data_IF_493958679446
#
_entry.id   IF_493958679446
#
_cell.length_a   1.000
_cell.length_b   1.000
_cell.length_c   1.000
_cell.angle_alpha   90.00
_cell.angle_beta   90.00
_cell.angle_gamma   90.00
#
_symmetry.space_group_name_H-M   'P 1'
#
loop_
_entity.id
_entity.type
_entity.pdbx_description
1 polymer ?
#
# COMPACT_ATOMS: atom_id res chain seq x y z
N UNK A 1 47.95 30.47 -78.60
CA UNK A 1 46.63 29.09 -77.86
C UNK A 1 47.13 28.01 -78.16
N UNK A 2 46.79 27.16 -76.93
CA UNK A 2 46.58 26.92 -75.31
C UNK A 2 47.42 27.42 -74.15
N UNK A 3 46.44 27.98 -73.02
CA UNK A 3 47.18 27.89 -72.31
C UNK A 3 47.39 26.91 -71.14
N UNK A 4 48.80 27.04 -70.40
CA UNK A 4 48.94 26.35 -69.33
C UNK A 4 48.42 26.09 -67.89
N UNK A 5 48.03 25.42 -67.05
CA UNK A 5 47.64 25.61 -65.69
C UNK A 5 48.29 24.41 -64.49
N UNK A 6 49.36 24.73 -64.03
CA UNK A 6 49.91 24.37 -62.71
C UNK A 6 49.01 24.42 -61.62
N UNK A 7 48.63 23.73 -60.97
CA UNK A 7 47.95 23.46 -59.46
C UNK A 7 48.68 23.26 -58.24
N UNK A 8 49.14 24.29 -57.25
CA UNK A 8 50.37 24.17 -56.51
C UNK A 8 49.82 22.97 -55.43
N UNK A 9 50.70 22.88 -55.12
CA UNK A 9 50.08 21.72 -53.49
C UNK A 9 50.24 23.14 -52.15
N UNK A 10 49.45 22.97 -51.26
CA UNK A 10 49.04 24.52 -50.26
C UNK A 10 48.47 23.60 -49.20
N UNK A 11 50.07 23.33 -47.83
CA UNK A 11 50.22 23.09 -46.74
C UNK A 11 48.99 23.10 -45.84
N UNK A 12 48.35 22.30 -45.39
CA UNK A 12 47.29 22.11 -43.62
C UNK A 12 48.51 22.32 -42.79
N UNK A 13 48.29 23.16 -41.73
CA UNK A 13 48.62 22.65 -40.36
C UNK A 13 47.76 22.37 -39.64
N UNK A 14 48.65 21.66 -38.64
CA UNK A 14 48.24 20.44 -37.40
C UNK A 14 48.22 21.48 -36.37
N UNK A 15 46.54 21.47 -35.98
CA UNK A 15 46.53 22.43 -34.70
C UNK A 15 45.61 21.50 -33.49
N UNK A 16 46.48 21.50 -32.68
CA UNK A 16 46.42 20.77 -31.71
C UNK A 16 45.03 21.56 -30.70
N UNK A 17 43.94 20.64 -30.53
CA UNK A 17 42.51 20.96 -30.23
C UNK A 17 42.50 21.40 -28.67
N UNK A 18 42.16 22.39 -28.72
CA UNK A 18 42.10 23.41 -27.29
C UNK A 18 39.95 22.99 -26.56
N UNK A 19 39.71 22.49 -25.66
CA UNK A 19 38.53 22.25 -25.49
C UNK A 19 37.23 23.53 -25.03
N UNK A 20 37.99 25.02 -25.06
CA UNK A 20 37.36 26.03 -24.83
C UNK A 20 36.93 27.01 -25.45
N UNK A 21 37.25 27.29 -27.17
CA UNK A 21 36.48 27.60 -27.72
C UNK A 21 35.39 27.65 -28.44
N UNK A 22 34.25 28.50 -27.87
CA UNK A 22 33.01 28.98 -28.05
C UNK A 22 32.65 29.05 -28.84
N UNK A 23 33.23 29.26 -29.98
CA UNK A 23 32.63 29.31 -31.67
C UNK A 23 32.60 28.29 -32.37
N UNK A 24 33.01 26.73 -31.40
CA UNK A 24 33.02 25.72 -32.29
C UNK A 24 32.10 24.43 -31.22
N UNK A 25 31.14 25.23 -30.23
CA UNK A 25 29.90 24.14 -29.43
C UNK A 25 28.99 24.23 -30.37
N UNK A 26 29.11 25.75 -30.84
CA UNK A 26 27.66 25.79 -31.89
C UNK A 26 27.38 25.24 -32.73
N UNK A 27 28.54 24.47 -33.22
CA UNK A 27 28.36 23.70 -34.49
C UNK A 27 28.41 22.07 -34.36
N UNK A 28 28.39 21.56 -33.02
CA UNK A 28 28.07 20.66 -32.64
C UNK A 28 26.37 20.93 -32.30
N UNK A 29 25.90 22.02 -31.86
CA UNK A 29 24.40 22.54 -31.60
C UNK A 29 23.85 22.16 -32.74
N UNK A 30 23.90 22.67 -33.60
CA UNK A 30 23.67 22.60 -35.46
C UNK A 30 23.95 21.25 -35.86
N UNK A 31 24.58 20.13 -35.58
CA UNK A 31 24.58 19.14 -36.11
C UNK A 31 23.53 18.11 -35.13
N UNK A 32 23.41 18.47 -34.52
CA UNK A 32 22.39 17.63 -33.61
C UNK A 32 20.69 17.98 -34.13
N UNK A 33 20.39 19.13 -35.16
CA UNK A 33 19.39 19.52 -35.73
C UNK A 33 19.30 19.01 -37.04
N UNK A 34 19.97 18.27 -37.54
CA UNK A 34 20.04 17.65 -38.62
C UNK A 34 18.37 16.70 -38.82
N UNK A 35 17.66 16.91 -39.93
CA UNK A 35 16.64 15.85 -39.73
C UNK A 35 17.31 14.83 -40.35
N UNK A 36 16.65 14.06 -39.10
CA UNK A 36 17.13 12.50 -39.39
C UNK A 36 16.67 12.07 -40.87
N UNK A 37 18.25 10.92 -41.40
CA UNK A 37 18.18 10.18 -42.09
C UNK A 37 17.04 8.93 -41.81
N UNK A 38 16.29 8.63 -42.83
CA UNK A 38 15.34 7.95 -41.97
C UNK A 38 16.22 6.57 -41.80
N UNK A 39 17.30 5.86 -42.37
CA UNK A 39 17.74 4.95 -42.39
C UNK A 39 18.79 4.44 -41.60
N UNK A 40 19.39 5.25 -40.64
CA UNK A 40 20.02 5.18 -39.05
C UNK A 40 19.02 4.72 -38.19
N UNK A 41 19.13 3.69 -37.59
CA UNK A 41 17.88 3.34 -36.30
C UNK A 41 18.87 4.09 -35.28
N UNK A 42 17.90 5.31 -34.30
CA UNK A 42 18.31 5.89 -33.45
C UNK A 42 18.49 5.07 -32.62
N UNK A 43 19.27 4.98 -31.54
CA UNK A 43 19.59 4.22 -30.19
C UNK A 43 18.88 3.47 -29.65
N UNK A 44 18.19 2.05 -29.57
CA UNK A 44 17.30 1.68 -29.45
C UNK A 44 16.73 2.46 -27.92
N UNK A 45 17.43 2.85 -26.93
CA UNK A 45 17.57 3.41 -25.73
C UNK A 45 16.20 4.85 -26.27
N UNK A 46 17.01 5.74 -27.34
CA UNK A 46 16.38 6.81 -27.87
C UNK A 46 14.61 6.45 -28.11
N UNK A 47 14.58 5.56 -29.20
CA UNK A 47 13.61 5.30 -29.49
C UNK A 47 12.48 4.65 -29.07
N UNK A 48 13.23 4.19 -27.50
CA UNK A 48 11.93 3.91 -26.50
C UNK A 48 11.51 4.74 -25.44
N UNK A 49 12.39 5.81 -25.29
CA UNK A 49 11.85 6.94 -24.54
C UNK A 49 10.64 8.01 -25.22
N UNK A 50 10.98 7.94 -27.06
CA UNK A 50 9.92 8.75 -28.20
C UNK A 50 8.89 7.95 -28.01
N UNK A 51 9.16 6.60 -28.07
CA UNK A 51 7.64 5.78 -27.67
C UNK A 51 6.52 5.79 -26.27
N UNK A 52 7.48 5.92 -25.46
CA UNK A 52 6.87 6.11 -24.36
C UNK A 52 6.67 7.57 -24.08
N UNK A 53 7.42 8.55 -24.57
CA UNK A 53 6.83 10.24 -24.55
C UNK A 53 5.88 10.36 -25.74
N UNK A 54 5.58 9.98 -26.88
CA UNK A 54 3.85 9.66 -27.23
C UNK A 54 2.70 9.35 -26.84
N UNK A 55 3.06 8.60 -25.69
CA UNK A 55 1.36 8.23 -24.93
C UNK A 55 1.30 8.40 -23.40
N UNK A 56 2.48 9.15 -22.76
CA UNK A 56 2.62 9.62 -21.62
C UNK A 56 2.48 11.15 -21.54
N UNK A 57 2.00 12.01 -21.14
CA UNK A 57 1.86 13.20 -21.07
C UNK A 57 3.25 14.22 -20.15
N UNK A 58 3.80 14.74 -21.10
CA UNK A 58 5.27 15.44 -20.76
C UNK A 58 5.75 15.97 -19.24
N UNK A 59 4.54 16.26 -18.73
CA UNK A 59 4.98 16.18 -17.22
C UNK A 59 4.99 14.67 -16.48
N UNK A 60 4.46 13.54 -17.27
CA UNK A 60 4.85 12.05 -16.13
C UNK A 60 5.91 11.47 -16.72
N UNK A 61 6.80 11.82 -18.07
CA UNK A 61 7.87 11.06 -18.21
C UNK A 61 8.56 12.25 -16.90
N UNK A 62 8.50 13.14 -17.08
CA UNK A 62 9.54 14.30 -16.26
C UNK A 62 9.67 13.63 -14.70
N UNK A 63 8.25 13.20 -14.25
CA UNK A 63 8.46 12.93 -12.87
C UNK A 63 8.98 11.49 -12.53
N UNK A 64 8.51 10.69 -13.43
CA UNK A 64 8.92 9.27 -13.49
C UNK A 64 10.76 9.43 -13.79
N UNK A 65 11.34 10.24 -14.45
CA UNK A 65 12.90 10.68 -14.71
C UNK A 65 13.45 10.66 -13.18
N UNK A 66 12.38 12.15 -12.27
CA UNK A 66 12.94 12.43 -11.06
C UNK A 66 12.61 11.15 -9.91
N UNK A 67 12.04 10.08 -10.44
CA UNK A 67 11.41 9.12 -9.46
C UNK A 67 12.56 7.75 -9.65
N UNK A 68 12.96 7.88 -10.95
CA UNK A 68 14.05 6.36 -11.12
C UNK A 68 15.09 7.13 -10.63
N UNK A 69 15.41 8.26 -10.36
CA UNK A 69 16.99 8.83 -9.70
C UNK A 69 16.64 9.04 -8.35
N UNK A 70 15.76 9.83 -8.01
CA UNK A 70 15.47 10.03 -6.24
C UNK A 70 14.92 8.31 -5.71
N UNK A 71 14.20 7.80 -6.19
CA UNK A 71 14.50 6.30 -5.53
C UNK A 71 15.35 5.26 -5.36
N UNK A 72 16.73 4.91 -6.02
CA UNK A 72 17.85 4.61 -5.51
C UNK A 72 18.10 5.52 -4.77
N UNK A 73 18.45 6.23 -5.12
CA UNK A 73 19.63 7.77 -4.24
C UNK A 73 19.00 7.65 -2.17
N UNK A 74 17.24 7.09 -2.76
CA UNK A 74 16.94 7.66 -1.16
C UNK A 74 18.00 6.23 -0.32
N UNK A 75 17.28 5.26 -0.91
CA UNK A 75 18.21 4.14 -0.80
C UNK A 75 19.07 3.68 0.00
N UNK A 76 19.89 3.96 -0.69
CA UNK A 76 21.51 4.50 -0.82
C UNK A 76 21.26 5.12 0.39
N UNK A 77 21.13 6.33 0.30
CA UNK A 77 21.47 7.34 1.38
C UNK A 77 21.08 6.81 3.21
N UNK A 78 19.82 5.94 2.85
CA UNK A 78 19.13 5.47 4.19
C UNK A 78 20.22 4.33 4.41
N UNK A 79 20.62 3.72 3.80
CA UNK A 79 21.73 2.55 4.22
C UNK A 79 23.02 2.61 4.36
N UNK A 80 23.22 3.75 3.66
CA UNK A 80 24.59 4.84 4.30
C UNK A 80 24.48 5.42 5.56
N UNK A 81 23.48 6.24 5.42
CA UNK A 81 23.52 6.63 7.22
C UNK A 81 23.56 5.67 8.23
N UNK A 82 22.51 4.72 7.73
CA UNK A 82 22.09 3.73 9.14
C UNK A 82 23.21 2.53 9.23
N UNK A 83 24.41 2.52 8.28
CA UNK A 83 25.32 1.82 8.76
C UNK A 83 26.36 2.51 9.45
N UNK A 84 26.26 3.99 9.16
CA UNK A 84 27.15 4.92 9.78
C UNK A 84 27.32 5.17 10.80
N UNK A 85 25.73 5.20 11.01
CA UNK A 85 25.24 5.45 12.60
C UNK A 85 25.12 4.02 13.83
N UNK A 86 25.44 2.99 13.05
CA UNK A 86 24.88 1.74 13.52
C UNK A 86 26.78 1.06 13.75
N UNK A 87 27.48 1.24 12.98
CA UNK A 87 28.77 1.15 13.11
C UNK A 87 29.74 2.25 14.13
N UNK A 88 30.84 1.34 14.93
CA UNK A 88 31.46 1.79 16.35
C UNK A 88 32.39 3.17 15.78
N UNK A 89 32.17 3.70 14.68
CA UNK A 89 32.93 5.24 14.18
C UNK A 89 32.09 6.38 14.80
N UNK A 90 30.83 6.38 14.97
CA UNK A 90 30.13 7.31 16.15
C UNK A 90 29.63 6.91 17.54
N UNK A 91 30.03 7.39 18.02
CA UNK A 91 29.21 7.49 20.29
C UNK A 91 28.41 8.71 19.94
N UNK A 92 27.10 8.11 20.64
CA UNK A 92 26.79 6.64 20.95
C UNK A 92 26.37 6.24 19.28
N UNK A 93 26.39 5.28 19.41
CA UNK A 93 26.34 4.27 17.89
C UNK A 93 24.38 3.99 18.42
N UNK A 94 23.53 3.64 17.69
CA UNK A 94 22.45 3.07 17.36
C UNK A 94 22.22 1.85 19.00
N UNK A 95 23.04 1.28 18.43
CA UNK A 95 22.86 -0.13 19.28
C UNK A 95 23.58 0.71 20.96
N UNK A 96 23.89 1.28 21.09
CA UNK A 96 24.63 1.79 22.17
C UNK A 96 23.27 2.88 23.13
N UNK A 97 22.93 3.39 22.10
CA UNK A 97 21.58 4.28 22.48
C UNK A 97 20.43 2.94 22.75
N UNK A 98 19.81 2.25 22.19
CA UNK A 98 18.94 1.28 22.53
C UNK A 98 19.43 0.25 23.84
N UNK A 99 20.46 -0.05 24.15
CA UNK A 99 20.60 -0.42 25.49
C UNK A 99 21.12 0.67 26.48
N UNK A 100 21.25 1.93 26.19
CA UNK A 100 21.25 3.01 27.22
C UNK A 100 19.73 3.42 27.46
N UNK A 101 18.98 2.97 26.99
CA UNK A 101 17.57 3.14 27.48
C UNK A 101 16.28 2.02 27.13
N UNK A 102 16.63 0.75 28.06
CA UNK A 102 15.60 -0.27 27.66
C UNK A 102 14.63 -0.17 28.39
N UNK A 103 13.33 0.03 27.26
CA UNK A 103 12.19 -0.03 27.60
C UNK A 103 11.72 -1.24 27.59
N UNK A 104 9.82 -1.90 28.19
CA UNK A 104 9.49 -2.92 27.43
C UNK A 104 9.08 -3.22 26.12
N UNK A 105 8.97 -2.34 25.55
CA UNK A 105 8.84 -2.59 24.10
C UNK A 105 10.39 -3.01 23.32
N UNK A 106 11.70 -2.94 23.86
CA UNK A 106 12.60 -3.50 23.63
C UNK A 106 12.58 -4.71 22.95
N UNK A 107 13.04 -5.16 21.93
CA UNK A 107 13.31 -6.57 21.01
C UNK A 107 15.02 -6.76 21.00
N UNK A 108 15.34 -7.66 20.89
CA UNK A 108 16.65 -8.23 20.95
C UNK A 108 17.26 -7.40 19.82
N UNK A 109 18.82 -7.21 19.58
CA UNK A 109 19.37 -6.38 18.68
C UNK A 109 19.55 -7.50 17.12
N UNK A 110 19.64 -8.52 17.25
CA UNK A 110 19.73 -9.82 16.17
C UNK A 110 18.59 -9.91 15.69
N UNK A 111 17.44 -10.15 16.08
CA UNK A 111 16.25 -9.66 15.46
C UNK A 111 15.95 -8.64 14.71
N UNK A 112 15.89 -7.11 15.50
CA UNK A 112 15.97 -6.12 14.71
C UNK A 112 16.70 -5.67 13.72
N UNK A 113 18.23 -6.32 13.55
CA UNK A 113 19.42 -6.11 12.49
C UNK A 113 18.94 -7.44 11.21
N UNK A 114 18.32 -8.71 11.71
CA UNK A 114 18.28 -9.18 10.64
C UNK A 114 16.77 -8.69 9.86
N UNK A 115 15.93 -8.21 10.73
CA UNK A 115 14.72 -7.80 9.63
C UNK A 115 15.26 -6.93 9.17
N UNK A 116 15.75 -5.77 9.09
CA UNK A 116 16.67 -4.69 8.45
C UNK A 116 17.39 -5.07 7.60
N UNK A 117 17.62 -5.74 7.57
CA UNK A 117 18.93 -6.63 6.29
C UNK A 117 18.03 -7.28 5.64
N UNK A 118 17.25 -7.92 5.64
CA UNK A 118 15.82 -8.35 4.76
C UNK A 118 15.38 -7.04 4.16
N UNK A 119 14.56 -6.27 4.50
CA UNK A 119 13.96 -4.97 4.18
C UNK A 119 14.74 -4.51 2.98
N UNK A 120 16.54 -4.19 3.60
CA UNK A 120 17.23 -3.25 2.68
C UNK A 120 17.44 -3.77 1.35
N UNK A 121 18.07 -5.60 1.37
CA UNK A 121 17.72 -6.39 0.32
C UNK A 121 16.50 -6.36 -0.93
N UNK A 122 15.57 -6.32 -0.01
CA UNK A 122 14.07 -5.94 -0.43
C UNK A 122 14.15 -4.71 -1.36
N UNK A 123 14.46 -3.27 -0.69
CA UNK A 123 14.74 -2.18 -1.07
C UNK A 123 15.54 -1.79 -2.12
N UNK A 124 16.70 -2.72 -2.22
CA UNK A 124 17.67 -2.56 -3.34
C UNK A 124 17.01 -3.31 -4.36
N UNK A 125 16.62 -4.43 -4.35
CA UNK A 125 15.99 -4.97 -5.21
C UNK A 125 14.53 -4.52 -6.01
N UNK A 126 13.93 -3.32 -5.25
CA UNK A 126 12.57 -2.72 -5.65
C UNK A 126 13.48 -1.86 -6.48
N UNK A 127 14.85 -1.13 -5.91
CA UNK A 127 15.12 0.23 -7.10
C UNK A 127 16.10 -0.54 -8.31
N UNK A 128 16.51 -1.54 -8.12
CA UNK A 128 16.80 -2.27 -9.27
C UNK A 128 15.75 -3.00 -10.33
N UNK A 129 14.66 -3.19 -9.68
CA UNK A 129 13.04 -3.13 -10.88
C UNK A 129 12.69 -2.36 -10.93
N UNK A 130 12.46 -0.79 -10.61
CA UNK A 130 11.95 0.15 -11.26
C UNK A 130 12.90 0.66 -12.44
N UNK A 131 14.40 0.01 -12.47
CA UNK A 131 15.07 0.35 -13.57
C UNK A 131 14.72 -0.86 -14.82
N UNK A 132 14.63 -1.60 -14.37
CA UNK A 132 14.39 -2.96 -15.22
C UNK A 132 12.64 -3.26 -15.92
N UNK A 133 11.57 -2.35 -14.83
CA UNK A 133 10.43 -2.62 -15.40
C UNK A 133 9.95 -1.90 -16.66
N UNK A 134 9.17 -3.04 -17.61
CA UNK A 134 8.98 -2.57 -18.90
C UNK A 134 7.48 -2.11 -19.13
N UNK A 135 6.94 -2.70 -18.33
CA UNK A 135 5.19 -3.12 -18.55
C UNK A 135 4.49 -1.95 -18.03
N UNK A 136 3.71 -1.33 -18.82
CA UNK A 136 2.85 0.20 -18.28
C UNK A 136 1.86 -0.16 -17.21
N UNK A 137 1.46 -1.13 -16.31
CA UNK A 137 0.81 -1.33 -15.50
C UNK A 137 1.49 -1.13 -14.23
N UNK A 138 2.93 -1.81 -14.10
CA UNK A 138 3.79 -1.63 -12.90
C UNK A 138 3.87 0.14 -12.69
N UNK A 139 4.55 0.75 -14.24
CA UNK A 139 4.57 2.51 -14.53
C UNK A 139 3.59 3.10 -13.62
N UNK A 140 2.63 2.88 -14.20
CA UNK A 140 1.55 3.56 -13.16
C UNK A 140 1.59 3.23 -11.98
N UNK A 141 1.53 1.84 -11.33
CA UNK A 141 1.64 1.95 -10.00
C UNK A 141 3.01 2.23 -9.32
N UNK A 142 4.08 2.53 -9.98
CA UNK A 142 4.69 3.07 -9.52
C UNK A 142 5.13 4.53 -9.11
N UNK A 143 4.30 5.54 -10.39
CA UNK A 143 4.71 7.04 -10.51
C UNK A 143 3.50 7.66 -9.88
N UNK A 144 2.10 6.89 -9.66
CA UNK A 144 1.24 7.35 -8.80
C UNK A 144 1.03 6.90 -6.95
N UNK A 145 1.39 5.54 -7.00
CA UNK A 145 1.39 4.70 -5.83
C UNK A 145 2.69 4.64 -4.96
N UNK A 146 3.83 4.36 -5.55
CA UNK A 146 4.80 3.95 -4.73
C UNK A 146 5.95 4.60 -4.32
N UNK A 147 6.77 5.21 -5.32
CA UNK A 147 8.36 5.81 -5.67
C UNK A 147 8.68 6.63 -5.21
N UNK A 148 7.28 8.08 -4.93
CA UNK A 148 7.89 9.45 -4.14
C UNK A 148 7.74 9.53 -2.60
N UNK A 149 6.33 8.70 -2.13
CA UNK A 149 6.48 8.44 -0.70
C UNK A 149 7.49 7.56 -0.39
N UNK A 150 7.54 6.31 -0.78
CA UNK A 150 8.78 5.60 -0.42
C UNK A 150 10.70 6.41 -0.05
N UNK A 151 10.64 6.83 -1.08
CA UNK A 151 11.67 8.34 -1.05
C UNK A 151 11.53 9.08 -0.11
N UNK A 152 10.74 9.37 0.12
CA UNK A 152 10.45 10.27 1.18
C UNK A 152 10.21 9.36 2.54
N UNK A 153 9.82 8.74 2.92
CA UNK A 153 9.91 7.67 3.97
C UNK A 153 11.36 7.49 4.53
N UNK A 154 12.01 7.32 3.65
CA UNK A 154 13.31 6.99 3.51
C UNK A 154 14.34 8.18 3.91
N UNK A 155 14.13 9.20 3.78
CA UNK A 155 14.86 10.65 3.58
C UNK A 155 14.54 10.56 5.49
N UNK A 156 13.17 10.48 5.39
CA UNK A 156 12.83 10.65 7.22
C UNK A 156 13.36 9.74 8.27
N UNK A 157 13.62 8.33 7.55
CA UNK A 157 14.27 7.46 8.47
C UNK A 157 15.73 7.83 8.70
N UNK A 158 16.32 8.42 7.65
CA UNK A 158 17.87 9.33 7.51
C UNK A 158 17.65 9.89 8.59
N UNK A 159 16.32 11.18 8.91
CA UNK A 159 16.52 12.47 10.09
C UNK A 159 16.08 11.92 11.27
N UNK A 160 15.62 10.65 11.02
CA UNK A 160 15.00 9.73 11.94
C UNK A 160 16.57 9.09 13.28
N UNK A 161 17.11 8.76 12.35
CA UNK A 161 18.57 8.38 13.03
C UNK A 161 19.31 8.93 13.23
N UNK A 162 19.34 10.14 13.14
CA UNK A 162 19.95 11.49 13.33
C UNK A 162 19.88 11.77 14.73
N UNK A 163 18.31 11.99 14.86
CA UNK A 163 17.54 12.19 16.41
C UNK A 163 17.92 11.49 17.08
N UNK A 164 17.82 10.07 16.72
CA UNK A 164 18.29 8.67 17.56
C UNK A 164 19.41 8.71 18.44
N UNK A 165 20.66 9.24 17.66
CA UNK A 165 22.01 9.63 17.67
C UNK A 165 22.46 10.60 18.55
N UNK A 166 21.55 11.56 19.05
CA UNK A 166 21.79 12.52 19.58
C UNK A 166 21.64 12.22 21.14
N UNK A 167 20.79 11.15 21.59
CA UNK A 167 20.68 10.83 22.71
C UNK A 167 19.80 11.74 24.05
N UNK A 168 18.91 12.49 23.10
CA UNK A 168 18.52 14.34 23.88
C UNK A 168 17.33 13.58 24.08
N UNK A 169 16.12 14.81 25.14
CA UNK A 169 15.10 14.26 25.09
C UNK A 169 14.22 15.21 24.33
N UNK A 170 14.56 15.98 23.95
CA UNK A 170 14.03 16.83 22.53
C UNK A 170 14.15 15.76 21.27
N UNK A 171 14.94 15.21 20.95
CA UNK A 171 15.66 14.67 20.11
C UNK A 171 14.75 13.23 20.09
N UNK A 172 14.56 12.78 20.95
CA UNK A 172 13.27 11.48 21.05
C UNK A 172 11.99 12.39 20.57
N UNK A 173 11.56 13.58 21.11
CA UNK A 173 10.16 14.18 21.19
C UNK A 173 10.22 13.80 19.05
N UNK A 174 11.76 14.77 18.28
CA UNK A 174 11.26 14.83 17.20
C UNK A 174 11.73 13.70 16.75
N UNK A 175 12.24 12.58 17.08
CA UNK A 175 12.35 11.35 16.05
C UNK A 175 10.75 10.66 16.32
N UNK A 176 10.13 10.73 17.38
CA UNK A 176 8.67 10.11 17.45
C UNK A 176 7.71 11.00 16.25
N UNK A 177 7.98 11.98 16.46
CA UNK A 177 6.99 12.41 15.15
C UNK A 177 7.33 12.70 13.77
N UNK A 178 8.91 12.59 13.77
CA UNK A 178 9.56 11.83 12.34
C UNK A 178 8.66 10.75 12.34
N UNK A 179 9.26 9.43 12.93
CA UNK A 179 8.49 8.25 13.20
C UNK A 179 6.59 8.11 12.61
N UNK A 180 6.44 8.83 13.46
CA UNK A 180 4.71 9.02 13.20
C UNK A 180 4.59 9.22 11.79
N UNK A 181 5.24 10.44 11.24
CA UNK A 181 5.23 10.84 9.66
C UNK A 181 5.31 9.67 8.66
N UNK A 182 6.44 9.08 9.13
CA UNK A 182 6.50 7.97 8.52
C UNK A 182 5.61 6.57 8.01
N UNK A 183 5.00 6.62 9.71
CA UNK A 183 4.23 6.06 9.53
C UNK A 183 3.13 5.99 9.10
N UNK A 184 2.62 7.24 9.20
CA UNK A 184 1.42 7.50 8.30
C UNK A 184 1.53 7.45 6.63
N UNK A 185 2.42 8.07 6.06
CA UNK A 185 3.00 7.90 4.74
C UNK A 185 3.05 6.79 4.42
N UNK A 186 3.55 6.07 4.96
CA UNK A 186 3.25 4.35 4.60
C UNK A 186 2.28 3.48 4.80
N UNK A 187 1.42 3.53 6.05
CA UNK A 187 -0.21 3.37 5.98
C UNK A 187 -0.40 3.59 4.87
N UNK A 188 -0.13 4.93 4.61
CA UNK A 188 -1.21 5.50 3.20
C UNK A 188 -0.80 4.37 1.82
N UNK A 189 0.48 4.57 2.08
CA UNK A 189 0.78 3.72 0.66
C UNK A 189 0.27 2.19 0.56
N UNK A 190 0.43 1.92 1.61
CA UNK A 190 0.42 0.40 1.96
C UNK A 190 -1.64 0.27 2.28
N UNK A 191 -2.58 1.43 2.25
CA UNK A 191 -3.62 1.54 1.70
C UNK A 191 -3.63 1.42 0.48
N UNK A 192 -3.04 2.25 -0.38
CA UNK A 192 -3.78 2.48 -1.84
C UNK A 192 -3.28 0.86 -2.33
N UNK A 193 -1.98 0.67 -2.19
CA UNK A 193 -1.64 -0.90 -2.57
C UNK A 193 -2.23 -1.87 -2.63
N UNK A 194 -3.25 -1.93 -1.10
CA UNK A 194 -4.84 -2.70 -1.16
C UNK A 194 -5.68 -2.80 -2.03
N UNK A 195 -5.57 -1.11 -1.54
CA UNK A 195 -7.44 -0.52 -2.63
C UNK A 195 -7.02 -0.80 -3.84
N UNK A 196 -6.33 -0.07 -4.57
CA UNK A 196 -6.02 0.12 -5.88
C UNK A 196 -5.33 -0.99 -6.82
N UNK A 197 -4.32 -1.29 -5.92
CA UNK A 197 -3.24 -2.01 -6.83
C UNK A 197 -2.99 -3.62 -6.04
N UNK A 198 -4.39 -4.43 -6.04
CA UNK A 198 -4.51 -5.84 -5.29
C UNK A 198 -3.13 -6.48 -6.02
N UNK A 199 -3.00 -7.29 -5.45
CA UNK A 199 -1.51 -8.33 -5.39
C UNK A 199 -1.91 -9.21 -6.74
N UNK A 200 -1.39 -9.76 -7.52
CA UNK A 200 -1.92 -10.02 -8.70
C UNK A 200 -0.64 -11.92 -8.95
N UNK A 201 -1.43 -12.62 -8.45
CA UNK A 201 -0.52 -14.34 -8.12
C UNK A 201 -0.18 -14.34 -9.58
N UNK A 202 -0.47 -13.48 -10.66
CA UNK A 202 0.41 -13.79 -12.27
C UNK A 202 1.59 -12.88 -12.03
N UNK A 203 1.56 -11.91 -11.39
CA UNK A 203 3.27 -10.99 -11.58
C UNK A 203 3.84 -11.44 -10.08
N UNK A 204 4.37 -12.45 -9.44
CA UNK A 204 4.95 -12.41 -8.30
C UNK A 204 6.10 -11.58 -7.62
N UNK A 205 6.88 -11.59 -8.52
CA UNK A 205 7.95 -10.40 -8.53
C UNK A 205 7.53 -8.72 -8.71
N UNK A 206 6.42 -8.33 -8.90
CA UNK A 206 6.11 -7.07 -8.64
C UNK A 206 5.19 -7.25 -7.56
N UNK A 207 4.28 -8.10 -7.05
CA UNK A 207 4.07 -8.81 -5.77
C UNK A 207 5.56 -8.26 -4.52
N UNK A 208 6.70 -9.12 -4.81
CA UNK A 208 7.78 -9.10 -4.04
C UNK A 208 8.34 -7.84 -4.15
N UNK A 209 8.34 -6.95 -4.75
CA UNK A 209 9.44 -5.92 -4.66
C UNK A 209 8.92 -4.44 -4.26
N UNK A 210 7.68 -4.92 -5.13
CA UNK A 210 6.43 -3.35 -4.51
C UNK A 210 5.72 -4.00 -3.75
N UNK A 211 5.17 -4.45 -3.11
CA UNK A 211 4.12 -4.64 -1.94
C UNK A 211 4.86 -5.19 -0.03
N UNK A 212 6.24 -5.85 -0.67
CA UNK A 212 6.66 -6.55 0.42
C UNK A 212 7.50 -5.92 1.07
N UNK A 213 8.49 -5.37 0.63
CA UNK A 213 9.28 -4.15 1.09
C UNK A 213 8.49 -2.52 1.61
N UNK A 214 7.40 -2.12 1.40
CA UNK A 214 6.45 -1.13 1.73
C UNK A 214 5.97 -1.82 3.50
N UNK A 215 5.26 -3.08 3.16
CA UNK A 215 4.38 -3.36 4.67
C UNK A 215 5.51 -3.87 5.07
N UNK A 216 6.99 -4.54 5.21
CA UNK A 216 8.15 -4.80 6.56
C UNK A 216 8.25 -3.30 6.81
N UNK A 217 8.57 -2.26 5.85
CA UNK A 217 9.23 -0.72 6.40
C UNK A 217 7.63 -0.39 7.56
N UNK A 218 6.11 -0.89 7.05
CA UNK A 218 5.58 -0.15 7.89
C UNK A 218 4.93 -0.75 9.64
N UNK A 219 4.90 -2.25 9.15
CA UNK A 219 5.22 -3.18 10.29
C UNK A 219 6.14 -2.70 11.00
N UNK A 220 7.35 -2.91 10.91
CA UNK A 220 8.63 -2.40 11.89
C UNK A 220 8.45 -0.93 12.48
N UNK A 221 8.03 -0.16 12.04
CA UNK A 221 7.74 1.43 11.81
C UNK A 221 6.98 1.55 12.83
N UNK A 222 5.19 1.06 13.02
CA UNK A 222 4.21 0.74 13.63
C UNK A 222 4.40 0.05 14.81
N UNK A 223 4.89 -1.10 14.82
CA UNK A 223 4.76 -2.32 15.66
C UNK A 223 5.67 -1.99 16.96
N UNK A 224 6.96 -1.45 16.77
CA UNK A 224 8.20 -1.08 17.31
C UNK A 224 8.66 0.39 17.58
N UNK A 225 9.39 0.63 16.28
CA UNK A 225 10.49 1.70 16.30
C UNK A 225 9.43 3.13 17.53
N UNK A 226 8.40 3.54 16.11
CA UNK A 226 7.46 4.36 16.68
C UNK A 226 7.23 4.32 18.49
N UNK A 227 6.95 3.16 18.94
CA UNK A 227 6.59 2.93 20.76
C UNK A 227 7.96 2.99 21.61
N UNK A 228 8.76 2.44 20.67
CA UNK A 228 10.23 2.46 21.51
C UNK A 228 10.61 3.92 21.88
N UNK A 229 10.57 4.44 20.54
CA UNK A 229 11.22 6.26 20.44
C UNK A 229 10.15 6.68 21.11
N UNK A 230 8.51 7.08 21.52
CA UNK A 230 7.51 7.27 22.74
C UNK A 230 8.17 7.06 23.56
N UNK A 231 8.41 6.06 23.89
CA UNK A 231 8.45 5.30 25.60
C UNK A 231 10.10 6.48 25.87
N UNK A 232 11.20 6.35 25.26
CA UNK A 232 12.23 7.02 25.12
C UNK A 232 12.19 8.74 25.61
N UNK A 233 10.83 9.43 24.82
CA UNK A 233 10.56 10.36 24.73
C UNK A 233 9.71 10.86 25.79
N UNK A 234 9.07 10.13 26.62
CA UNK A 234 8.36 10.14 27.55
C UNK A 234 9.02 9.88 28.93
N UNK A 235 10.29 9.80 29.04
CA UNK A 235 10.86 8.70 30.22
C UNK A 235 10.73 7.54 30.54
N UNK A 236 10.17 6.75 30.08
CA UNK A 236 9.58 5.47 30.75
C UNK A 236 10.20 4.36 30.02
N UNK A 237 11.50 4.58 30.23
CA UNK A 237 12.76 3.37 30.08
C UNK A 237 13.53 4.05 30.96
N UNK A 238 14.24 2.67 31.39
CA UNK A 238 15.46 2.56 32.66
C UNK A 238 16.55 3.76 32.66
N UNK A 239 17.04 4.40 31.49
CA UNK A 239 18.08 5.15 31.47
C UNK A 239 17.89 6.29 31.89
N UNK A 240 16.53 7.07 31.36
CA UNK A 240 15.98 8.65 32.08
C UNK A 240 15.81 8.15 33.21
N UNK A 241 14.89 7.37 33.65
CA UNK A 241 13.75 7.51 34.82
C UNK A 241 14.11 6.32 35.74
N UNK A 242 14.96 5.37 35.64
CA UNK A 242 15.63 3.81 36.33
C UNK A 242 14.42 3.41 36.52
N UNK A 243 14.14 2.39 37.11
CA UNK A 243 13.11 0.91 37.35
C UNK A 243 11.53 1.75 37.97
N UNK A 244 11.46 2.44 38.60
CA UNK A 244 9.59 3.04 38.91
C UNK A 244 9.61 4.02 37.42
N UNK A 245 10.27 4.66 36.58
CA UNK A 245 9.84 5.33 35.49
C UNK A 245 9.50 3.85 34.66
N UNK A 246 10.38 2.86 34.36
CA UNK A 246 10.09 1.58 33.85
C UNK A 246 8.52 1.06 33.95
N UNK A 247 8.33 0.75 35.24
CA UNK A 247 7.41 0.23 36.02
C UNK A 247 6.31 0.92 35.77
N UNK A 248 5.89 1.96 35.69
CA UNK A 248 4.87 3.32 35.15
C UNK A 248 4.71 2.65 33.59
N UNK A 249 5.77 2.92 33.08
CA UNK A 249 5.37 2.52 31.40
C UNK A 249 4.72 1.03 30.97
N UNK A 250 4.42 0.09 31.76
CA UNK A 250 4.20 -1.07 32.33
C UNK A 250 2.78 -1.18 31.24
N UNK A 251 1.74 -0.27 32.28
CA UNK A 251 0.39 -0.54 31.55
C UNK A 251 0.40 0.02 29.92
N UNK A 252 1.07 1.49 29.83
CA UNK A 252 1.05 1.72 28.59
C UNK A 252 1.63 0.42 27.67
N UNK A 253 2.56 -0.11 28.07
CA UNK A 253 3.07 -1.01 26.96
C UNK A 253 2.22 -2.07 26.84
N UNK A 254 2.09 -2.40 27.92
CA UNK A 254 0.62 -3.92 27.50
C UNK A 254 -0.79 -3.28 26.64
N UNK A 255 -0.90 -1.96 26.43
CA UNK A 255 -2.51 -1.33 26.06
C UNK A 255 -1.74 -1.81 24.79
N UNK A 256 -0.30 -0.77 24.14
CA UNK A 256 0.25 -0.81 23.17
C UNK A 256 0.01 -2.32 22.42
N UNK A 257 0.90 -3.05 22.92
CA UNK A 257 1.01 -4.90 22.59
C UNK A 257 -0.71 -5.35 22.42
N UNK A 258 -1.38 -5.03 23.41
CA UNK A 258 -2.51 -5.47 23.02
C UNK A 258 -3.74 -4.90 21.77
N UNK A 259 -3.52 -3.38 21.68
CA UNK A 259 -3.99 -2.81 20.51
C UNK A 259 -3.67 -2.88 19.40
N UNK A 260 -2.12 -2.58 19.06
CA UNK A 260 -1.37 -3.39 17.92
C UNK A 260 -1.49 -4.70 17.22
N UNK A 261 -1.93 -5.72 18.35
CA UNK A 261 -2.04 -6.95 17.93
C UNK A 261 -3.28 -6.61 17.39
N UNK A 262 -4.65 -6.23 18.24
CA UNK A 262 -6.26 -6.67 17.85
C UNK A 262 -6.37 -5.64 16.28
N UNK A 263 -5.65 -4.58 16.19
CA UNK A 263 -5.27 -4.08 14.49
C UNK A 263 -4.71 -4.55 13.76
N UNK A 264 -3.74 -5.14 13.99
CA UNK A 264 -2.73 -6.10 12.91
C UNK A 264 -3.67 -7.92 12.76
N UNK A 265 -4.30 -7.74 13.68
CA UNK A 265 -4.99 -8.55 13.69
C UNK A 265 -6.73 -8.29 12.34
N UNK A 266 -7.36 -7.49 12.95
CA UNK A 266 -8.43 -6.72 12.22
C UNK A 266 -7.72 -6.58 10.71
N UNK A 267 -6.50 -6.38 10.15
CA UNK A 267 -5.99 -5.71 8.93
C UNK A 267 -5.97 -7.17 8.11
N UNK A 268 -4.74 -7.95 9.25
CA UNK A 268 -4.85 -9.19 8.74
C UNK A 268 -6.09 -10.35 7.79
N UNK A 269 -7.10 -9.96 8.64
CA UNK A 269 -8.48 -10.56 8.49
C UNK A 269 -8.72 -9.86 7.05
N UNK A 270 -9.57 -8.89 7.04
CA UNK A 270 -9.94 -7.85 6.22
C UNK A 270 -8.94 -8.00 5.17
N UNK A 271 -7.83 -8.49 5.03
CA UNK A 271 -6.80 -8.60 3.89
C UNK A 271 -6.34 -9.91 3.45
N UNK A 272 -6.30 -10.74 4.32
CA UNK A 272 -5.43 -11.89 4.10
C UNK A 272 -4.04 -11.83 3.70
N UNK A 273 -3.15 -10.51 4.51
CA UNK A 273 -2.53 -10.52 4.26
C UNK A 273 -1.08 -11.01 5.18
N UNK A 274 0.07 -12.08 4.52
CA UNK A 274 0.68 -12.94 4.98
C UNK A 274 2.07 -12.33 5.15
N UNK A 275 2.47 -11.02 4.56
CA UNK A 275 3.68 -10.46 4.74
C UNK A 275 3.27 -9.33 5.94
N UNK A 276 1.99 -9.19 6.18
CA UNK A 276 1.67 -8.64 8.22
C UNK A 276 1.55 -9.59 8.88
N UNK A 277 1.15 -10.08 8.55
CA UNK A 277 1.30 -11.80 9.50
C UNK A 277 2.71 -12.07 10.30
N UNK A 278 3.73 -12.58 8.80
CA UNK A 278 4.90 -13.43 9.07
C UNK A 278 5.65 -12.12 9.94
N UNK A 279 5.87 -10.83 9.50
CA UNK A 279 6.77 -9.49 9.82
C UNK A 279 6.16 -9.18 11.14
N UNK A 280 4.86 -9.22 11.59
CA UNK A 280 4.39 -8.90 12.86
C UNK A 280 4.56 -10.37 13.92
N UNK A 281 4.49 -11.76 13.48
CA UNK A 281 4.72 -12.58 13.90
C UNK A 281 5.76 -12.58 14.90
N UNK A 282 7.45 -12.48 14.04
CA UNK A 282 8.75 -12.10 13.87
C UNK A 282 8.82 -11.68 14.98
N UNK A 283 8.76 -10.11 14.83
CA UNK A 283 8.86 -9.07 15.94
C UNK A 283 8.54 -9.15 17.16
N UNK A 284 7.16 -9.62 17.12
CA UNK A 284 6.79 -10.18 18.44
C UNK A 284 7.93 -11.56 19.30
N UNK A 285 7.23 -12.38 18.44
CA UNK A 285 8.52 -13.45 18.96
C UNK A 285 10.41 -12.72 19.24
N UNK A 286 10.88 -11.70 18.43
CA UNK A 286 11.78 -11.21 18.98
C UNK A 286 11.67 -10.53 20.43
N UNK A 287 10.18 -10.05 20.51
CA UNK A 287 10.14 -9.43 22.08
C UNK A 287 10.19 -10.62 22.89
N UNK A 288 9.70 -12.31 22.85
CA UNK A 288 9.32 -13.10 23.75
C UNK A 288 10.92 -13.51 24.39
N UNK A 289 11.93 -13.21 22.98
CA UNK A 289 13.39 -14.49 22.47
C UNK A 289 14.78 -13.57 23.33
N UNK A 290 14.06 -12.49 24.25
CA UNK A 290 14.69 -11.81 25.38
C UNK A 290 14.48 -12.26 26.68
N UNK A 291 15.27 -12.72 26.62
CA UNK A 291 14.72 -14.39 28.13
C UNK A 291 15.28 -13.22 29.61
N UNK A 292 16.14 -12.22 28.91
CA UNK A 292 16.90 -11.45 30.33
C UNK A 292 16.79 -10.29 30.29
N UNK A 293 15.93 -9.06 30.87
CA UNK A 293 15.96 -8.05 30.56
C UNK A 293 17.02 -7.27 31.74
N UNK A 294 18.18 -7.16 30.75
CA UNK A 294 19.45 -6.74 31.55
C UNK A 294 18.67 -5.18 31.83
N UNK A 295 18.91 -4.95 32.93
CA UNK A 295 18.69 -3.96 33.65
C UNK A 295 20.10 -3.50 33.91
N UNK A 296 20.98 -2.87 33.07
CA UNK A 296 22.02 -2.53 33.26
C UNK A 296 23.36 -4.06 33.41
N UNK A 297 24.78 -3.29 32.75
CA UNK A 297 25.73 -4.07 33.05
C UNK A 297 25.86 -5.26 32.70
N UNK A 298 25.46 -5.99 31.71
CA UNK A 298 25.91 -7.36 30.85
C UNK A 298 25.94 -8.37 32.00
N UNK A 299 24.39 -7.94 33.51
CA UNK A 299 24.78 -9.20 33.97
C UNK A 299 23.40 -9.85 33.68
N UNK A 300 23.49 -11.26 33.69
CA UNK A 300 22.24 -12.09 33.32
C UNK A 300 21.37 -12.31 34.23
N UNK A 301 21.27 -11.87 35.44
CA UNK A 301 20.35 -11.47 36.73
C UNK A 301 18.83 -10.39 36.13
N UNK A 302 19.18 -9.99 35.17
CA UNK A 302 17.82 -9.33 34.34
C UNK A 302 16.60 -9.89 35.40
N UNK A 303 15.44 -9.01 35.54
CA UNK A 303 14.25 -9.66 35.71
C UNK A 303 13.23 -10.28 34.62
N UNK A 304 12.78 -11.47 34.99
CA UNK A 304 11.63 -11.81 34.08
C UNK A 304 10.59 -10.75 33.74
N UNK A 305 10.51 -10.51 32.06
CA UNK A 305 9.52 -9.63 31.94
C UNK A 305 8.14 -9.97 32.86
N UNK A 306 6.92 -8.88 33.06
CA UNK A 306 5.99 -9.13 33.32
C UNK A 306 5.03 -9.80 33.13
N UNK A 307 4.83 -10.28 33.76
CA UNK A 307 4.25 -12.02 33.20
C UNK A 307 2.51 -11.46 32.33
N UNK A 308 1.87 -10.14 32.54
CA UNK A 308 0.72 -9.49 31.80
C UNK A 308 1.52 -9.45 30.01
N UNK A 309 2.63 -8.82 30.20
CA UNK A 309 3.14 -8.32 28.74
C UNK A 309 3.58 -9.79 28.16
N UNK A 310 4.55 -10.40 28.30
CA UNK A 310 4.07 -12.31 27.70
C UNK A 310 2.88 -12.55 27.62
N UNK A 311 2.10 -12.78 28.19
CA UNK A 311 0.43 -13.22 28.50
C UNK A 311 -0.06 -12.32 26.52
N UNK A 312 0.20 -11.18 26.62
CA UNK A 312 -0.37 -9.73 25.55
C UNK A 312 0.52 -10.04 24.70
N UNK A 313 1.26 -10.35 24.30
CA UNK A 313 2.55 -10.96 23.04
C UNK A 313 2.05 -12.53 22.51
N UNK A 314 2.01 -13.15 23.56
CA UNK A 314 1.47 -14.79 23.05
C UNK A 314 0.29 -14.39 22.43
N UNK A 315 -0.98 -13.66 23.23
CA UNK A 315 -2.20 -13.38 22.33
C UNK A 315 -2.41 -13.00 21.18
N UNK A 316 -1.51 -11.41 21.12
CA UNK A 316 -1.01 -11.12 19.91
C UNK A 316 -0.97 -11.87 18.74
N UNK A 317 0.62 -12.61 18.68
CA UNK A 317 1.03 -14.11 17.86
C UNK A 317 -0.26 -14.59 17.44
N UNK A 318 -1.13 -14.98 18.60
CA UNK A 318 -2.13 -16.36 18.44
C UNK A 318 -3.09 -15.39 17.57
N UNK A 319 -3.64 -14.43 17.62
CA UNK A 319 -4.61 -13.64 17.26
C UNK A 319 -4.48 -13.05 15.41
N UNK A 320 -3.08 -12.57 15.67
CA UNK A 320 -2.65 -12.54 13.94
C UNK A 320 -2.58 -13.71 13.55
N UNK A 321 -2.16 -14.96 13.84
CA UNK A 321 -2.68 -16.36 12.92
C UNK A 321 -3.65 -16.92 12.65
N UNK A 322 -4.53 -16.74 13.74
CA UNK A 322 -5.77 -17.16 13.59
C UNK A 322 -6.46 -16.30 12.57
N UNK A 323 -6.47 -14.99 12.60
CA UNK A 323 -6.94 -13.92 11.77
C UNK A 323 -6.68 -13.99 10.34
N UNK A 324 -5.07 -14.49 10.43
CA UNK A 324 -5.02 -14.95 8.65
C UNK A 324 -5.53 -15.88 8.36
N UNK A 325 -5.86 -17.02 8.93
CA UNK A 325 -6.55 -18.51 9.33
C UNK A 325 -8.08 -18.05 8.71
N UNK A 326 -8.43 -17.18 9.44
CA UNK A 326 -9.87 -17.22 9.16
C UNK A 326 -10.32 -16.27 8.18
N UNK A 327 -8.99 -15.20 7.86
CA UNK A 327 -9.47 -14.14 6.65
C UNK A 327 -9.24 -15.14 5.03
N UNK A 328 -8.19 -16.51 5.52
CA UNK A 328 -8.12 -16.68 4.17
C UNK A 328 -9.26 -17.95 4.23
N UNK A 329 -9.70 -18.32 5.02
CA UNK A 329 -10.68 -18.74 4.69
C UNK A 329 -11.94 -18.85 4.40
N UNK A 330 -12.61 -17.61 5.14
CA UNK A 330 -13.16 -16.30 4.47
C UNK A 330 -13.37 -15.79 2.80
N UNK A 331 -11.91 -15.13 2.61
CA UNK A 331 -12.03 -15.14 1.15
C UNK A 331 -11.90 -16.52 0.20
N UNK A 332 -12.27 -17.57 0.24
CA UNK A 332 -12.30 -18.86 -0.01
C UNK A 332 -13.80 -18.88 -0.14
N UNK A 333 -14.48 -18.89 0.86
CA UNK A 333 -16.14 -19.13 1.23
C UNK A 333 -16.39 -17.86 -0.03
N UNK A 334 -16.11 -16.31 -0.18
CA UNK A 334 -16.61 -15.53 -0.92
C UNK A 334 -16.44 -15.79 -2.12
N UNK A 335 -15.01 -16.27 -2.89
CA UNK A 335 -15.01 -16.69 -4.04
C UNK A 335 -16.03 -17.78 -4.31
N UNK A 336 -16.32 -18.50 -3.84
CA UNK A 336 -17.03 -19.66 -3.74
C UNK A 336 -18.66 -18.67 -4.39
N UNK A 337 -19.06 -18.06 -4.11
CA UNK A 337 -20.32 -17.66 -3.81
C UNK A 337 -20.71 -16.28 -4.63
N UNK A 338 -19.25 -15.54 -5.47
CA UNK A 338 -18.91 -14.66 -6.24
C UNK A 338 -19.26 -15.67 -7.77
N UNK A 339 -18.22 -16.83 -7.65
CA UNK A 339 -18.89 -17.86 -9.03
C UNK A 339 -20.13 -18.61 -9.09
N UNK A 340 -21.03 -17.89 -8.21
CA UNK A 340 -22.24 -17.91 -8.39
C UNK A 340 -23.22 -17.09 -9.12
N UNK A 341 -22.64 -15.69 -8.93
CA UNK A 341 -23.48 -14.80 -9.52
C UNK A 341 -22.32 -14.48 -11.09
N UNK A 342 -22.57 -15.24 -11.79
CA UNK A 342 -22.19 -14.52 -13.32
C UNK A 342 -22.10 -13.21 -13.61
N UNK A 343 -20.80 -13.04 -14.21
CA UNK A 343 -21.02 -11.38 -14.80
C UNK A 343 -22.09 -11.25 -15.87
N UNK A 344 -22.42 -10.28 -16.48
CA UNK A 344 -23.43 -10.29 -17.93
C UNK A 344 -22.57 -11.19 -19.35
N UNK A 345 -23.23 -11.89 -19.70
CA UNK A 345 -22.65 -12.40 -20.84
C UNK A 345 -22.16 -11.57 -21.73
N UNK A 346 -20.79 -11.90 -22.32
CA UNK A 346 -20.45 -11.11 -23.35
C UNK A 346 -21.71 -11.29 -24.89
N UNK A 347 -21.47 -10.48 -25.60
CA UNK A 347 -22.42 -10.39 -26.87
C UNK A 347 -22.16 -11.77 -27.35
N UNK A 348 -21.05 -12.33 -27.42
CA UNK A 348 -21.23 -13.56 -28.37
C UNK A 348 -21.39 -14.57 -27.50
N UNK A 349 -21.73 -14.81 -26.09
CA UNK A 349 -22.67 -15.64 -25.37
C UNK A 349 -23.81 -15.46 -25.28
N UNK A 350 -24.36 -14.46 -24.73
CA UNK A 350 -25.55 -14.02 -25.30
C UNK A 350 -26.25 -14.39 -26.57
N UNK A 351 -25.10 -14.31 -27.92
CA UNK A 351 -25.95 -14.96 -29.36
C UNK A 351 -26.40 -16.22 -29.10
N UNK A 352 -24.85 -17.34 -28.52
CA UNK A 352 -24.99 -18.80 -27.93
C UNK A 352 -26.47 -19.16 -27.31
N UNK A 353 -26.36 -18.13 -25.90
CA UNK A 353 -27.62 -18.91 -25.31
C UNK A 353 -29.36 -18.50 -26.27
N UNK A 354 -28.93 -17.57 -26.63
CA UNK A 354 -30.52 -17.15 -27.91
C UNK A 354 -30.47 -18.36 -28.70
N UNK A 355 -29.37 -18.88 -29.48
CA UNK A 355 -29.45 -20.28 -30.70
C UNK A 355 -29.90 -21.43 -29.86
N UNK A 356 -29.34 -21.28 -28.57
CA UNK A 356 -29.50 -22.71 -27.51
C UNK A 356 -30.65 -22.69 -27.10
N UNK A 357 -31.62 -21.53 -26.37
CA UNK A 357 -32.89 -21.70 -26.20
C UNK A 357 -33.77 -21.76 -27.85
N UNK A 358 -33.60 -21.17 -28.77
CA UNK A 358 -34.41 -21.47 -29.94
C UNK A 358 -34.16 -22.80 -30.47
N UNK A 359 -33.03 -23.65 -30.01
CA UNK A 359 -32.84 -25.07 -30.35
C UNK A 359 -34.00 -25.38 -29.35
N UNK A 360 -34.01 -25.56 -28.75
CA UNK A 360 -34.56 -26.31 -27.28
C UNK A 360 -35.97 -25.67 -27.47
N UNK A 361 -36.99 -24.68 -27.74
CA UNK A 361 -38.08 -24.15 -27.96
C UNK A 361 -38.43 -25.27 -29.75
N UNK A 362 -37.48 -25.49 -30.62
CA UNK A 362 -37.93 -25.54 -31.72
C UNK A 362 -38.07 -27.05 -31.87
N UNK A 363 -37.17 -28.22 -30.73
CA UNK A 363 -37.26 -29.47 -30.51
C UNK A 363 -38.86 -29.83 -29.58
N UNK A 364 -39.11 -28.98 -28.74
CA UNK A 364 -40.28 -28.78 -28.18
C UNK A 364 -41.53 -29.06 -29.08
N UNK A 365 -41.25 -27.73 -29.82
CA UNK A 365 -42.49 -27.82 -30.82
C UNK A 365 -42.56 -28.73 -31.81
N UNK A 366 -41.47 -29.49 -32.61
CA UNK A 366 -41.10 -30.50 -32.61
C UNK A 366 -42.12 -31.82 -32.15
N UNK A 367 -42.01 -32.00 -31.08
CA UNK A 367 -42.55 -32.87 -29.62
C UNK A 367 -44.09 -32.66 -30.08
N UNK A 368 -44.36 -31.81 -29.95
CA UNK A 368 -46.06 -31.18 -29.67
C UNK A 368 -46.42 -31.30 -31.25
N UNK A 369 -45.80 -31.59 -32.31
CA UNK A 369 -46.48 -31.98 -34.07
C UNK A 369 -46.81 -33.19 -33.92
N UNK A 370 -46.63 -34.20 -32.81
CA UNK A 370 -46.58 -35.60 -33.54
C UNK A 370 -47.73 -36.43 -32.35
N UNK A 371 -48.72 -35.45 -31.74
CA UNK A 371 -49.84 -36.15 -31.95
C UNK A 371 -51.02 -37.04 -32.20
N UNK A 372 -51.14 -37.88 -33.01
CA UNK A 372 -52.18 -38.59 -33.42
C UNK A 372 -53.70 -38.27 -33.07
N UNK A 373 -54.59 -37.49 -34.09
CA UNK A 373 -55.53 -37.14 -34.03
C UNK A 373 -56.16 -38.89 -33.79
N UNK A 374 -57.14 -39.23 -32.28
CA UNK A 374 -58.13 -40.01 -32.25
C UNK A 374 -58.99 -39.80 -31.11
N UNK A 375 -60.11 -39.81 -31.29
CA UNK A 375 -61.64 -39.60 -30.64
C UNK A 375 -62.17 -38.40 -30.20
N UNK A 376 -63.61 -38.87 -29.98
CA UNK A 376 -64.42 -37.78 -30.15
C UNK A 376 -65.39 -38.46 -28.90
N UNK A 377 -65.92 -36.92 -28.28
CA UNK A 377 -67.03 -36.69 -27.34
C UNK A 377 -67.33 -37.33 -26.29
N UNK A 378 -68.31 -36.96 -25.66
CA UNK A 378 -68.81 -35.66 -25.04
C UNK A 378 -68.55 -35.00 -23.86
N UNK A 379 -69.61 -33.62 -23.51
CA UNK A 379 -69.20 -32.88 -22.40
C UNK A 379 -69.62 -33.71 -20.93
N UNK A 380 -69.96 -32.97 -19.80
CA UNK A 380 -70.97 -31.99 -18.90
C UNK A 380 -70.49 -30.67 -18.88
N UNK A 381 -71.47 -29.81 -17.92
CA UNK A 381 -71.38 -28.22 -18.19
C UNK A 381 -71.18 -28.00 -16.54
N UNK A 382 -70.94 -26.73 -16.82
CA UNK A 382 -70.98 -25.59 -15.44
C UNK A 382 -69.84 -25.67 -14.15
N UNK A 383 -69.83 -24.57 -14.17
CA UNK A 383 -70.15 -22.79 -13.87
C UNK A 383 -69.36 -21.80 -13.49
N UNK A 384 -69.49 -20.40 -13.70
CA UNK A 384 -69.11 -19.70 -13.02
C UNK A 384 -67.83 -19.45 -12.99
N UNK A 385 -67.44 -17.82 -13.31
CA UNK A 385 -66.65 -16.93 -12.63
C UNK A 385 -65.48 -16.01 -13.07
N UNK A 386 -66.57 -14.78 -14.15
CA UNK A 386 -66.26 -13.21 -14.46
C UNK A 386 -64.69 -12.85 -14.29
N UNK A 387 -64.56 -11.64 -15.62
CA UNK A 387 -63.76 -10.75 -15.73
C UNK A 387 -62.50 -10.48 -16.20
N UNK A 388 -62.44 -10.63 -17.49
CA UNK A 388 -61.31 -9.14 -17.82
C UNK A 388 -60.91 -7.90 -16.64
N UNK A 389 -59.78 -7.97 -17.54
CA UNK A 389 -59.16 -6.53 -17.73
C UNK A 389 -57.73 -6.56 -18.95
N UNK A 390 -58.41 -5.26 -19.78
CA UNK A 390 -57.77 -5.23 -20.82
C UNK A 390 -56.52 -4.82 -20.57
N UNK A 391 -55.54 -4.90 -21.88
CA UNK A 391 -53.51 -3.79 -21.52
C UNK A 391 -53.87 -2.49 -21.60
N UNK A 392 -52.81 -1.80 -21.54
CA UNK A 392 -52.56 -1.09 -22.08
C UNK A 392 -50.63 -0.74 -22.33
N UNK A 393 -50.31 -0.74 -23.32
CA UNK A 393 -49.26 -0.06 -23.92
C UNK A 393 -48.89 0.94 -24.05
N UNK A 394 -47.65 2.23 -23.69
CA UNK A 394 -47.63 3.61 -23.60
C UNK A 394 -46.08 3.11 -23.64
N UNK A 395 -45.29 3.20 -24.73
CA UNK A 395 -43.98 4.15 -24.99
C UNK A 395 -44.01 5.35 -24.49
N UNK A 396 -42.92 6.25 -23.92
CA UNK A 396 -42.33 6.84 -24.52
C UNK A 396 -40.86 7.13 -23.86
N UNK A 397 -39.78 7.43 -24.90
CA UNK A 397 -38.79 8.09 -24.60
C UNK A 397 -38.74 9.48 -24.25
N UNK A 398 -37.28 9.93 -23.86
CA UNK A 398 -36.85 11.36 -23.72
C UNK A 398 -37.32 12.68 -23.50
N UNK A 399 -37.26 13.34 -22.26
CA UNK A 399 -36.97 14.75 -22.48
C UNK A 399 -35.54 14.93 -21.39
N UNK A 400 -35.23 15.70 -21.81
CA UNK A 400 -33.69 16.64 -21.24
C UNK A 400 -33.54 17.30 -20.36
N UNK A 401 -32.10 17.52 -19.97
CA UNK A 401 -31.39 18.25 -18.89
C UNK A 401 -32.55 19.81 -18.99
N UNK A 402 -32.74 20.36 -17.42
CA UNK A 402 -32.33 21.08 -16.98
C UNK A 402 -32.55 21.49 -15.53
N UNK A 403 -30.68 21.91 -14.89
CA UNK A 403 -30.51 23.33 -13.98
C UNK A 403 -31.04 23.11 -12.85
N UNK A 404 -30.36 23.27 -11.72
CA UNK A 404 -29.53 23.71 -11.55
C UNK A 404 -30.10 25.06 -10.71
N UNK A 405 -29.49 25.39 -9.02
CA UNK A 405 -29.93 26.71 -8.13
C UNK A 405 -31.27 26.67 -7.69
N UNK A 406 -31.12 26.40 -6.31
CA UNK A 406 -31.42 28.28 -4.96
C UNK A 406 -30.86 26.85 -3.91
N UNK A 407 -30.07 27.70 -3.51
CA UNK A 407 -29.54 27.54 -1.94
C UNK A 407 -30.50 28.56 -0.84
N UNK A 408 -31.04 28.08 0.29
CA UNK A 408 -31.24 29.12 1.18
C UNK A 408 -31.38 28.14 2.50
N UNK A 409 -30.52 28.53 3.39
CA UNK A 409 -31.00 27.76 4.95
C UNK A 409 -31.86 28.89 5.73
N UNK A 410 -33.06 28.64 6.11
CA UNK A 410 -33.66 28.52 7.20
C UNK A 410 -34.39 27.81 8.07
N UNK A 411 -34.20 27.39 8.85
CA UNK A 411 -34.77 27.10 10.19
C UNK A 411 -35.46 28.10 11.35
N UNK A 412 -36.02 28.35 12.37
CA UNK A 412 -37.33 26.91 12.17
C UNK A 412 -38.65 27.49 12.56
N UNK A 413 -39.48 26.82 12.83
CA UNK A 413 -40.68 27.00 13.78
C UNK A 413 -41.30 25.75 14.16
N UNK A 414 -41.01 26.20 15.81
CA UNK A 414 -41.91 25.54 16.99
C UNK A 414 -43.12 25.08 16.28
N UNK A 415 -44.04 23.86 16.85
CA UNK A 415 -45.54 24.09 16.35
C UNK A 415 -45.99 22.35 17.85
N UNK A 416 -46.18 22.99 18.94
CA UNK A 416 -46.60 21.77 20.12
C UNK A 416 -47.73 21.18 19.51
N UNK A 417 -48.01 19.85 20.14
CA UNK A 417 -49.11 19.56 20.40
C UNK A 417 -49.16 18.57 21.26
N UNK A 418 -49.84 19.20 22.38
CA UNK A 418 -50.18 18.48 23.88
C UNK A 418 -51.47 17.69 24.08
N UNK A 419 -51.46 16.55 24.45
CA UNK A 419 -52.40 15.61 25.16
C UNK A 419 -51.92 14.15 25.84
N UNK A 420 -51.88 13.78 26.69
CA UNK A 420 -52.73 14.18 27.68
C UNK A 420 -52.82 12.49 28.15
N UNK A 421 -52.33 11.77 28.91
CA UNK A 421 -52.84 11.48 30.48
C UNK A 421 -52.80 9.88 30.77
N UNK A 422 -52.80 9.48 32.03
CA UNK A 422 -52.40 9.48 33.44
C UNK A 422 -52.08 8.51 33.85
N UNK A 423 -51.55 8.08 35.22
CA UNK A 423 -51.67 6.98 36.10
C UNK A 423 -50.38 6.35 36.67
N UNK A 424 -49.54 7.08 37.22
CA UNK A 424 -49.53 7.15 38.95
C UNK A 424 -48.76 5.77 39.36
N UNK A 425 -48.03 5.57 39.65
CA UNK A 425 -47.75 5.84 41.62
C UNK A 425 -46.59 5.08 41.94
N UNK A 426 -45.77 6.01 42.77
CA UNK A 426 -45.11 5.31 43.86
C UNK A 426 -43.22 5.51 43.89
N UNK A 427 -43.01 6.30 44.08
CA UNK A 427 -41.37 6.30 44.90
C UNK A 427 -41.96 6.32 46.62
N UNK A 428 -41.43 6.58 47.63
CA UNK A 428 -39.74 6.35 47.66
C UNK A 428 -39.18 6.09 48.69
N UNK A 429 -38.09 5.81 48.78
CA UNK A 429 -36.97 5.96 49.76
C UNK A 429 -35.73 5.15 50.54
N UNK A 430 -34.49 5.59 50.53
CA UNK A 430 -33.18 5.77 51.03
C UNK A 430 -32.60 4.77 51.95
N UNK A 431 -31.54 4.74 52.35
CA UNK A 431 -30.86 3.89 53.82
C UNK A 431 -30.21 2.62 53.15
N UNK A 432 -29.01 2.60 53.38
CA UNK A 432 -27.98 2.81 54.17
C UNK A 432 -26.93 2.94 53.66
#
# INVERSE_FOLDING_TARGET
MPRSNTASNQNQPDYIYRPEDPEHSDSFRADSEVPSNPNHPASSLSARYHHLSTNMEPNEVKTLTRMQILTPLSVLLQMGVMILCGSNLIKPNLQQVSRRHPTYLSVQDNFVLFYWAILYVLLIGFSVFLLLSRTPETKKALVHGVGTRLALANYMMVLWAIFWILDRPLTFILGTVTLSVIALVLLFNALILAVRYPPSAKHPLDWLFIHVPVKLFLVITIQYDLWQQLFMALGWDFGSGGHQALVQGLWPAFGIVVGLGAFSALWIFATADLIWTVAGVYLNFGLLWHKHFSLVGGRDDGEPRPAPLTAAIILSISLQVVALIAGVAWNRIKARQDGRIALPLSPEEEAAVYRAEAERNARVAASVGNQPANEVAPVPAQSSGIKKTDSKLVDMADEEAAAESSGGAVTPTKVTRKLGGGGQNGSPSKKK
#
